data_IF_911622642734
#
_entry.id   IF_911622642734
#
_cell.length_a   1.000
_cell.length_b   1.000
_cell.length_c   1.000
_cell.angle_alpha   90.00
_cell.angle_beta   90.00
_cell.angle_gamma   90.00
#
_symmetry.space_group_name_H-M   'P 1'
#
loop_
_entity.id
_entity.type
_entity.pdbx_description
1 polymer ?
#
# COMPACT_ATOMS: atom_id res chain seq x y z
N UNK A 1 -1.61 -26.38 -4.57
CA UNK A 1 -1.08 -26.31 -5.31
C UNK A 1 -0.19 -25.02 -4.86
N UNK A 2 0.63 -25.03 -5.65
CA UNK A 2 1.76 -23.31 -5.16
C UNK A 2 1.80 -22.69 -6.79
N UNK A 3 1.98 -21.29 -6.16
CA UNK A 3 2.14 -20.45 -7.31
C UNK A 3 3.11 -20.90 -8.51
N UNK A 4 2.24 -20.56 -9.75
CA UNK A 4 3.10 -20.92 -10.92
C UNK A 4 4.01 -20.46 -11.19
N UNK A 5 4.29 -18.99 -10.84
CA UNK A 5 5.18 -17.68 -11.01
C UNK A 5 5.69 -17.09 -9.61
N UNK A 6 6.74 -16.96 -9.05
CA UNK A 6 6.75 -15.90 -8.10
C UNK A 6 8.15 -14.61 -8.44
N UNK A 7 7.84 -13.44 -8.73
CA UNK A 7 8.42 -12.23 -8.66
C UNK A 7 8.77 -11.58 -7.83
N UNK A 8 10.17 -10.82 -7.25
CA UNK A 8 10.41 -10.65 -6.20
C UNK A 8 11.07 -9.27 -6.62
N UNK A 9 11.00 -8.46 -5.83
CA UNK A 9 11.89 -6.94 -5.93
C UNK A 9 12.27 -6.49 -4.87
N UNK A 10 13.36 -6.35 -4.75
CA UNK A 10 14.36 -5.84 -3.51
C UNK A 10 15.40 -4.62 -4.45
N UNK A 11 15.46 -4.28 -3.07
CA UNK A 11 16.20 -2.76 -3.84
C UNK A 11 17.69 -2.80 -2.91
N UNK A 12 17.92 -3.44 -2.19
CA UNK A 12 19.10 -3.97 -1.33
C UNK A 12 19.96 -4.93 -2.74
N UNK A 13 21.25 -4.30 -2.53
CA UNK A 13 21.89 -5.15 -3.69
C UNK A 13 22.61 -6.39 -2.75
N UNK A 14 22.85 -6.58 -1.82
CA UNK A 14 23.80 -7.84 -0.83
C UNK A 14 22.30 -8.68 -1.01
N UNK A 15 20.64 -7.91 -0.15
CA UNK A 15 19.60 -8.86 -0.21
C UNK A 15 20.02 -9.28 -1.48
N UNK A 16 19.83 -8.68 -2.40
CA UNK A 16 19.10 -9.30 -4.14
C UNK A 16 20.25 -10.49 -3.79
N UNK A 17 21.22 -10.09 -3.98
CA UNK A 17 22.83 -11.07 -4.83
C UNK A 17 22.27 -12.47 -3.43
N UNK A 18 22.09 -12.68 -2.36
CA UNK A 18 21.86 -13.74 -1.20
C UNK A 18 20.28 -14.66 -2.30
N UNK A 19 19.10 -13.97 -2.48
CA UNK A 19 18.16 -14.19 -2.60
C UNK A 19 18.16 -14.88 -4.05
N UNK A 20 19.30 -14.06 -4.41
CA UNK A 20 19.09 -14.67 -6.23
C UNK A 20 19.73 -16.03 -6.04
N UNK A 21 21.28 -16.28 -5.13
CA UNK A 21 21.74 -17.32 -4.91
C UNK A 21 20.79 -18.63 -4.30
N UNK A 22 20.28 -18.37 -3.17
CA UNK A 22 19.43 -19.20 -2.74
C UNK A 22 18.47 -19.82 -3.53
N UNK A 23 17.63 -18.75 -4.51
CA UNK A 23 16.30 -19.21 -4.88
C UNK A 23 17.06 -20.06 -6.66
N UNK A 24 17.95 -19.93 -6.98
CA UNK A 24 18.60 -20.34 -8.14
C UNK A 24 17.78 -20.14 -9.22
N UNK A 25 17.51 -19.21 -10.05
CA UNK A 25 16.68 -19.26 -10.81
C UNK A 25 14.96 -19.56 -10.89
N UNK A 26 14.27 -20.42 -9.55
CA UNK A 26 13.07 -20.44 -9.21
C UNK A 26 12.27 -19.53 -9.43
N UNK A 27 12.97 -18.94 -9.43
CA UNK A 27 11.83 -17.07 -8.89
C UNK A 27 12.91 -16.38 -9.68
N UNK A 28 11.87 -15.51 -10.10
CA UNK A 28 12.29 -13.93 -11.43
C UNK A 28 12.86 -12.94 -9.82
N UNK A 29 13.75 -12.52 -9.64
CA UNK A 29 14.18 -11.49 -9.26
C UNK A 29 14.55 -10.03 -10.04
N UNK A 30 14.39 -9.11 -9.11
CA UNK A 30 14.71 -7.71 -9.49
C UNK A 30 15.28 -6.72 -8.82
N UNK A 31 16.53 -6.50 -8.91
CA UNK A 31 17.11 -5.38 -7.75
C UNK A 31 16.50 -3.98 -8.25
N UNK A 32 15.14 -3.73 -8.20
CA UNK A 32 15.12 -2.17 -8.20
C UNK A 32 14.35 -1.63 -6.81
N UNK A 33 13.82 -0.31 -7.02
CA UNK A 33 13.13 0.50 -5.67
C UNK A 33 11.48 0.04 -6.53
N UNK A 34 10.71 -0.92 -5.15
CA UNK A 34 9.41 -0.76 -5.68
C UNK A 34 8.66 0.58 -6.06
N UNK A 35 8.86 1.65 -5.64
CA UNK A 35 8.65 2.69 -6.16
C UNK A 35 8.42 3.02 -7.73
N UNK A 36 9.80 2.74 -8.21
CA UNK A 36 10.12 2.67 -9.61
C UNK A 36 9.85 1.62 -10.07
N UNK A 37 9.58 0.71 -9.90
CA UNK A 37 9.17 -1.00 -10.36
C UNK A 37 8.07 -0.15 -11.20
N UNK A 38 8.13 -0.38 -12.65
CA UNK A 38 7.02 -0.33 -13.20
C UNK A 38 6.39 -1.48 -14.39
N UNK A 39 7.22 -2.67 -14.24
CA UNK A 39 7.06 -3.80 -15.29
C UNK A 39 5.79 -4.76 -15.27
N UNK A 40 4.69 -3.59 -14.98
CA UNK A 40 2.88 -4.38 -14.86
C UNK A 40 2.88 -5.52 -15.44
N UNK A 41 3.65 -5.74 -16.97
CA UNK A 41 3.27 -6.67 -17.85
C UNK A 41 3.77 -7.80 -17.47
N UNK A 42 4.13 -8.09 -15.89
CA UNK A 42 4.47 -9.31 -15.54
C UNK A 42 3.39 -9.60 -14.25
N UNK A 43 2.77 -9.15 -14.09
CA UNK A 43 1.21 -9.17 -13.24
C UNK A 43 0.29 -9.73 -13.87
N UNK A 44 -0.44 -10.05 -13.69
CA UNK A 44 -2.36 -10.72 -14.29
C UNK A 44 -3.16 -10.26 -13.11
N UNK A 45 -4.15 -10.66 -13.76
CA UNK A 45 -5.58 -10.50 -12.68
C UNK A 45 -5.67 -11.21 -11.38
N UNK A 46 -4.82 -12.50 -11.60
CA UNK A 46 -4.54 -13.51 -10.67
C UNK A 46 -3.33 -13.51 -9.65
N UNK A 47 -2.26 -12.27 -9.96
CA UNK A 47 -1.27 -11.92 -9.19
C UNK A 47 -2.05 -11.49 -7.78
N UNK A 48 -1.31 -12.46 -6.84
CA UNK A 48 -1.22 -12.03 -5.95
C UNK A 48 0.07 -10.47 -5.20
N UNK A 49 -0.08 -9.67 -4.39
CA UNK A 49 1.17 -8.95 -4.26
C UNK A 49 1.12 -9.13 -2.65
N UNK A 50 2.35 -9.58 -2.39
CA UNK A 50 2.89 -9.24 -0.56
C UNK A 50 3.81 -8.45 -0.28
N UNK A 51 3.76 -7.67 0.69
CA UNK A 51 4.75 -7.29 0.99
C UNK A 51 4.53 -6.86 2.59
N UNK A 52 5.87 -7.33 3.40
CA UNK A 52 6.71 -6.72 4.56
C UNK A 52 7.12 -5.29 4.51
N UNK A 53 6.23 -4.55 4.25
CA UNK A 53 6.90 -2.93 3.86
C UNK A 53 7.51 -2.15 4.31
N UNK A 54 9.09 -1.57 3.97
CA UNK A 54 9.56 -0.41 4.87
C UNK A 54 8.58 0.47 5.43
N UNK A 55 8.59 0.60 6.71
CA UNK A 55 7.43 1.38 7.18
C UNK A 55 7.58 2.60 7.31
N UNK A 56 9.10 3.74 6.68
CA UNK A 56 8.82 5.00 6.28
C UNK A 56 8.61 4.97 4.95
N UNK A 57 8.51 4.37 3.86
CA UNK A 57 7.35 4.01 2.84
C UNK A 57 6.43 3.65 2.47
N UNK A 58 5.93 2.54 3.45
CA UNK A 58 4.68 1.81 2.98
C UNK A 58 3.44 2.50 2.66
N UNK A 59 3.53 3.82 2.79
CA UNK A 59 2.00 4.61 2.67
C UNK A 59 2.20 5.16 1.10
N UNK A 60 3.53 5.61 1.07
CA UNK A 60 3.56 5.43 -0.76
C UNK A 60 3.65 4.26 -1.44
N UNK A 61 4.28 3.20 -0.92
CA UNK A 61 4.14 1.89 -1.98
C UNK A 61 2.25 1.89 -2.06
N UNK A 62 1.35 2.07 -0.73
CA UNK A 62 0.39 2.00 -0.86
C UNK A 62 -0.63 2.76 -2.34
N UNK A 63 -0.08 3.72 -1.47
CA UNK A 63 -0.68 4.79 -2.90
C UNK A 63 0.11 4.61 -4.30
N UNK A 64 0.98 4.44 -4.42
CA UNK A 64 1.15 3.64 -5.79
C UNK A 64 0.59 2.72 -6.07
N UNK A 65 -0.10 1.49 -5.65
CA UNK A 65 -1.11 0.46 -5.87
C UNK A 65 -2.30 1.02 -6.32
N UNK A 66 -3.24 2.37 -5.71
CA UNK A 66 -4.10 2.98 -5.44
C UNK A 66 -4.43 3.63 -6.66
N UNK A 67 -3.55 4.21 -7.12
CA UNK A 67 -3.11 5.28 -8.24
C UNK A 67 -2.99 4.51 -9.62
N UNK A 68 -1.96 3.99 -9.65
CA UNK A 68 -1.65 2.43 -10.70
C UNK A 68 -2.41 1.58 -11.34
N UNK A 69 -3.26 1.24 -10.25
CA UNK A 69 -3.81 0.13 -10.74
C UNK A 69 -4.24 -0.72 -11.94
N UNK A 70 -4.72 0.98 -12.74
CA UNK A 70 -5.29 -0.19 -14.19
C UNK A 70 -3.87 -0.42 -15.07
N UNK A 71 -2.40 -0.60 -14.54
CA UNK A 71 -0.63 -0.20 -15.08
C UNK A 71 -0.71 -1.85 -14.11
N UNK A 72 -0.85 -2.14 -13.20
CA UNK A 72 -0.87 -3.41 -12.52
C UNK A 72 -2.07 -3.77 -12.27
N UNK A 73 -2.15 -5.02 -13.62
CA UNK A 73 -3.49 -5.87 -12.81
C UNK A 73 -2.80 -7.41 -11.53
N UNK A 74 -3.59 -7.42 -10.65
CA UNK A 74 -3.65 -8.39 -9.56
C UNK A 74 -4.65 -8.27 -9.13
N UNK A 75 -5.18 -9.63 -8.38
CA UNK A 75 -6.35 -9.93 -7.44
C UNK A 75 -6.64 -9.40 -6.34
N UNK A 76 -4.92 -9.14 -5.62
CA UNK A 76 -5.30 -8.81 -4.01
C UNK A 76 -3.96 -8.45 -3.74
N UNK A 77 -3.70 -7.42 -2.60
CA UNK A 77 -2.83 -6.89 -1.87
C UNK A 77 -2.92 -7.43 -0.51
N UNK A 78 -1.24 -8.18 -0.02
CA UNK A 78 -1.44 -8.33 1.39
C UNK A 78 -0.29 -7.74 1.69
N UNK A 79 -0.43 -6.77 2.61
CA UNK A 79 0.91 -5.86 2.97
C UNK A 79 0.62 -5.51 4.78
N UNK A 80 1.76 -6.02 5.67
CA UNK A 80 2.13 -5.48 6.55
C UNK A 80 2.32 -3.99 6.75
N UNK A 81 2.22 -3.24 7.89
CA UNK A 81 2.45 -2.01 7.87
C UNK A 81 2.62 -1.99 9.67
N UNK A 82 2.64 -0.66 10.24
CA UNK A 82 2.99 -0.28 11.66
C UNK A 82 1.43 -0.34 11.88
N UNK A 83 1.01 -0.82 13.07
CA UNK A 83 -0.38 -1.03 13.37
C UNK A 83 -1.00 0.60 13.52
N UNK A 84 -0.30 1.47 14.13
CA UNK A 84 -1.09 2.88 13.52
C UNK A 84 -1.53 3.19 12.66
N UNK A 85 -0.82 2.93 11.67
CA UNK A 85 -0.62 3.00 10.15
C UNK A 85 -1.85 2.09 9.32
N UNK A 86 -1.63 1.24 9.92
CA UNK A 86 -3.18 0.08 9.16
C UNK A 86 -4.45 0.70 10.29
N UNK A 87 -4.67 0.96 11.76
CA UNK A 87 -5.61 1.43 11.96
C UNK A 87 -6.17 2.53 11.00
N UNK A 88 -5.16 3.24 10.77
CA UNK A 88 -6.00 4.90 10.27
C UNK A 88 -6.33 3.69 8.44
N UNK A 89 -5.78 3.23 7.64
CA UNK A 89 -6.07 2.54 6.65
C UNK A 89 -7.44 1.84 6.57
N UNK A 90 -7.76 1.12 7.88
CA UNK A 90 -9.23 0.39 8.32
C UNK A 90 -9.51 1.62 8.84
N UNK A 91 -9.84 2.63 9.05
CA UNK A 91 -10.52 3.60 10.18
C UNK A 91 -12.09 3.74 9.93
N UNK A 92 -12.91 3.56 10.86
CA UNK A 92 -14.46 4.28 10.14
C UNK A 92 -14.15 5.35 9.76
N UNK A 93 -15.93 6.06 9.63
CA UNK A 93 -16.02 7.43 9.58
C UNK A 93 -16.27 7.85 11.24
N UNK A 94 -16.12 9.04 11.58
CA UNK A 94 -16.01 9.63 12.34
C UNK A 94 -14.95 9.14 13.59
N UNK A 95 -14.57 8.23 13.11
CA UNK A 95 -13.43 7.70 14.32
C UNK A 95 -11.60 9.12 14.20
N UNK A 96 -11.05 9.55 15.57
CA UNK A 96 -9.98 9.72 15.48
C UNK A 96 -8.79 9.51 14.29
N UNK A 97 -9.14 8.20 13.87
CA UNK A 97 -7.86 8.10 12.72
C UNK A 97 -8.63 7.61 11.52
N UNK A 98 -9.75 8.35 11.00
CA UNK A 98 -10.56 8.45 10.11
C UNK A 98 -9.19 9.58 9.26
N UNK A 99 -8.56 9.27 7.94
CA UNK A 99 -8.20 10.71 7.06
C UNK A 99 -8.29 10.20 6.11
N UNK A 100 -6.72 10.67 5.21
CA UNK A 100 -6.30 11.10 3.87
C UNK A 100 -6.34 8.85 3.47
N UNK A 101 -5.55 8.53 3.78
CA UNK A 101 -4.79 6.93 3.69
C UNK A 101 -6.44 6.13 4.00
N UNK A 102 -7.44 6.37 4.54
CA UNK A 102 -8.99 5.97 4.84
C UNK A 102 -9.70 6.11 3.45
N UNK A 103 -9.53 7.35 2.60
CA UNK A 103 -10.67 7.92 1.53
C UNK A 103 -9.85 7.15 0.57
N UNK A 104 -8.65 7.28 0.92
CA UNK A 104 -8.00 6.59 -0.42
C UNK A 104 -8.07 4.87 -1.19
N UNK A 105 -7.66 4.62 -0.05
CA UNK A 105 -8.05 3.13 0.10
C UNK A 105 -9.39 2.52 0.15
N UNK A 106 -10.04 3.10 0.53
CA UNK A 106 -11.67 2.81 0.19
C UNK A 106 -12.56 2.78 -0.88
N UNK A 107 -11.46 4.18 -1.54
CA UNK A 107 -12.01 4.56 -3.00
C UNK A 107 -11.89 3.08 -4.07
N UNK A 108 -10.70 2.49 -3.63
CA UNK A 108 -10.68 1.17 -4.96
C UNK A 108 -10.76 -0.45 -4.12
N UNK A 109 -10.47 -0.29 -3.02
CA UNK A 109 -10.63 -1.57 -2.05
C UNK A 109 -11.39 -2.19 -1.21
N UNK A 110 -12.06 -2.89 -0.97
CA UNK A 110 -12.58 -3.69 0.44
C UNK A 110 -11.16 -4.04 1.26
N UNK A 111 -10.92 -3.93 2.28
CA UNK A 111 -9.83 -3.60 3.62
C UNK A 111 -10.41 -4.23 4.86
N UNK A 112 -9.59 -5.40 4.97
CA UNK A 112 -9.97 -6.10 6.54
C UNK A 112 -8.60 -6.29 6.93
N UNK A 113 -8.49 -6.15 8.45
CA UNK A 113 -7.31 -6.69 8.93
C UNK A 113 -7.10 -7.84 9.43
N UNK A 114 -6.11 -8.73 9.09
CA UNK A 114 -5.99 -9.96 9.07
C UNK A 114 -5.87 -10.48 10.33
N UNK A 115 -4.67 -10.01 10.74
CA UNK A 115 -4.51 -10.09 12.16
C UNK A 115 -2.89 -8.91 12.54
N UNK A 116 -2.85 -9.14 13.84
CA UNK A 116 -1.49 -8.01 14.69
C UNK A 116 -0.66 -8.85 14.70
N UNK A 117 0.57 -8.79 14.35
CA UNK A 117 2.03 -8.85 14.13
C UNK A 117 3.04 -8.59 15.73
N UNK A 118 3.36 -9.60 16.64
CA UNK A 118 4.04 -9.01 17.80
C UNK A 118 5.55 -8.56 17.53
N UNK A 119 6.11 -7.63 17.94
CA UNK A 119 6.87 -6.87 17.81
C UNK A 119 8.63 -8.17 17.97
N UNK A 120 8.17 -9.57 19.05
CA UNK A 120 9.10 -10.20 19.54
C UNK A 120 9.48 -11.37 18.14
N UNK A 121 7.93 -11.19 16.75
CA UNK A 121 8.41 -12.16 15.51
C UNK A 121 9.37 -11.34 14.89
N UNK A 122 10.21 -10.33 15.19
CA UNK A 122 11.08 -9.92 13.84
C UNK A 122 13.05 -9.96 14.58
N UNK A 123 13.66 -9.91 14.21
CA UNK A 123 14.73 -8.90 14.44
C UNK A 123 15.49 -8.67 13.51
N UNK A 124 16.08 -7.57 13.51
CA UNK A 124 16.01 -7.20 14.97
C UNK A 124 14.62 -7.18 15.46
N UNK A 125 14.08 -6.60 16.75
CA UNK A 125 12.79 -6.60 17.37
C UNK A 125 12.90 -4.46 17.11
N UNK A 126 11.46 -4.47 16.31
CA UNK A 126 11.18 -3.59 16.27
C UNK A 126 10.20 -2.71 17.58
N UNK A 127 10.25 -1.35 18.03
CA UNK A 127 9.90 -0.46 19.20
C UNK A 127 7.69 -1.11 19.07
N UNK A 128 7.50 -0.94 17.90
CA UNK A 128 6.23 -1.40 17.57
C UNK A 128 4.93 -2.31 17.15
N UNK A 129 4.08 -2.72 17.42
CA UNK A 129 3.14 -3.40 16.78
C UNK A 129 3.07 -3.56 15.17
N UNK A 130 2.91 -4.52 14.59
CA UNK A 130 2.55 -4.32 13.05
C UNK A 130 1.35 -4.80 12.72
N UNK A 131 0.27 -4.71 11.85
CA UNK A 131 -1.06 -5.73 11.58
C UNK A 131 -1.04 -6.01 9.90
N UNK A 132 -1.13 -6.80 9.52
CA UNK A 132 -1.17 -7.34 8.00
C UNK A 132 -2.63 -7.14 7.61
N UNK A 133 -2.99 -6.37 6.90
CA UNK A 133 -4.01 -5.96 6.10
C UNK A 133 -4.02 -6.68 4.27
N UNK A 134 -5.62 -7.07 4.17
CA UNK A 134 -5.95 -7.79 2.87
C UNK A 134 -6.70 -6.36 2.13
N UNK A 135 -6.37 -6.35 1.32
CA UNK A 135 -6.93 -5.41 0.21
C UNK A 135 -7.70 -6.20 -1.15
N UNK A 136 -8.80 -6.17 -1.22
CA UNK A 136 -9.55 -6.76 -2.18
C UNK A 136 -9.73 -5.57 -3.17
N UNK A 137 -10.07 -5.70 -4.76
CA UNK A 137 -10.53 -4.98 -5.53
C UNK A 137 -12.25 -4.59 -5.40
N UNK A 138 -12.33 -3.65 -5.21
CA UNK A 138 -14.20 -3.04 -5.22
C UNK A 138 -15.07 -3.73 -6.57
N UNK A 139 -15.64 -4.00 -6.67
CA UNK A 139 -16.77 -4.49 -8.07
C UNK A 139 -16.97 -3.68 -8.57
N UNK A 140 -17.31 -2.30 -7.81
CA UNK A 140 -18.01 -1.07 -8.30
C UNK A 140 -17.00 -0.05 -7.71
N UNK A 141 -16.65 0.91 -8.34
CA UNK A 141 -15.36 2.01 -8.14
C UNK A 141 -16.07 3.31 -8.79
N UNK A 142 -15.73 4.20 -8.17
CA UNK A 142 -15.82 5.77 -8.13
C UNK A 142 -15.50 6.41 -9.65
N UNK A 143 -15.42 6.32 -10.83
CA UNK A 143 -14.61 7.09 -11.68
C UNK A 143 -14.90 8.20 -11.76
N UNK A 144 -13.45 8.63 -11.39
CA UNK A 144 -12.98 10.49 -11.49
C UNK A 144 -12.38 11.09 -12.93
N UNK A 145 -12.83 11.45 -13.49
CA UNK A 145 -11.92 11.95 -14.88
C UNK A 145 -10.41 12.09 -14.41
N UNK A 146 -10.10 12.80 -13.56
CA UNK A 146 -8.85 12.81 -13.04
C UNK A 146 -8.98 12.59 -11.34
N UNK A 147 -8.09 11.07 -10.99
CA UNK A 147 -8.19 10.45 -9.91
C UNK A 147 -7.07 11.31 -9.02
N UNK A 148 -6.06 12.33 -9.44
CA UNK A 148 -5.25 13.13 -8.86
C UNK A 148 -6.07 13.96 -8.08
N UNK A 149 -7.19 14.63 -8.20
CA UNK A 149 -7.80 15.62 -7.52
C UNK A 149 -8.49 15.15 -6.30
N UNK A 150 -8.86 13.16 -5.97
CA UNK A 150 -9.07 12.82 -5.34
C UNK A 150 -7.75 13.41 -4.01
N UNK A 151 -6.94 12.76 -4.35
CA UNK A 151 -5.30 13.06 -3.86
C UNK A 151 -5.11 14.34 -3.07
N UNK A 152 -5.63 15.36 -4.02
CA UNK A 152 -5.43 17.10 -3.61
C UNK A 152 -5.97 17.20 -2.72
N UNK A 153 -7.47 16.87 -2.69
CA UNK A 153 -8.60 17.60 -2.15
C UNK A 153 -8.46 16.21 -0.51
N UNK A 154 -7.71 15.25 -0.54
CA UNK A 154 -7.74 14.44 0.09
C UNK A 154 -6.41 15.40 1.16
N UNK A 155 -5.36 15.06 0.98
CA UNK A 155 -4.20 16.25 1.36
C UNK A 155 -4.78 17.82 1.57
N UNK A 156 -5.35 18.45 1.41
CA UNK A 156 -5.82 19.75 1.27
C UNK A 156 -6.51 19.83 3.10
N UNK A 157 -7.79 19.13 2.66
CA UNK A 157 -8.43 19.15 4.08
C UNK A 157 -8.03 17.87 5.16
N UNK A 158 -6.77 17.20 4.99
CA UNK A 158 -6.38 16.26 6.23
C UNK A 158 -5.29 16.93 6.82
N UNK A 159 -4.74 17.81 5.99
CA UNK A 159 -3.36 18.21 6.02
C UNK A 159 -3.32 19.14 7.64
N UNK A 160 -4.47 19.49 8.21
CA UNK A 160 -4.43 20.48 8.85
C UNK A 160 -5.82 20.51 9.65
N UNK A 161 -6.57 19.19 9.81
CA UNK A 161 -7.44 18.61 10.65
C UNK A 161 -8.46 19.28 11.87
N UNK A 162 -7.60 20.10 12.41
CA UNK A 162 -7.77 21.26 13.60
C UNK A 162 -7.83 22.55 13.28
N UNK A 163 -7.79 22.66 12.12
CA UNK A 163 -8.47 24.28 11.78
C UNK A 163 -9.76 24.52 10.78
N UNK A 164 -10.29 25.37 11.00
CA UNK A 164 -11.80 25.85 10.55
C UNK A 164 -11.18 25.03 8.59
N UNK A 165 -12.29 24.78 8.34
CA UNK A 165 -12.22 24.19 6.89
C UNK A 165 -12.84 25.22 5.99
N UNK A 166 -12.57 26.58 6.43
CA UNK A 166 -13.52 27.90 5.22
C UNK A 166 -11.59 27.98 4.63
N UNK A 167 -10.72 28.10 5.05
CA UNK A 167 -9.13 28.09 5.18
C UNK A 167 -8.33 27.03 4.13
N UNK A 168 -8.99 26.09 4.52
CA UNK A 168 -8.87 24.90 3.80
C UNK A 168 -9.54 24.99 2.28
N UNK A 169 -10.68 25.50 1.99
CA UNK A 169 -11.79 25.79 1.06
C UNK A 169 -11.30 26.51 0.33
N UNK A 170 -10.85 27.94 0.55
CA UNK A 170 -10.11 28.75 -0.06
C UNK A 170 -8.61 28.45 -1.06
N UNK A 171 -8.10 27.54 -0.28
CA UNK A 171 -6.84 26.85 -0.91
C UNK A 171 -7.21 25.52 -1.89
N UNK A 172 -8.57 25.48 -2.43
CA UNK A 172 -8.79 24.54 -3.58
C UNK A 172 -9.04 25.80 -4.91
N UNK A 173 -9.61 27.12 -4.84
CA UNK A 173 -9.63 27.71 -5.50
C UNK A 173 -8.59 28.69 -6.32
N UNK A 174 -7.48 28.62 -5.22
CA UNK A 174 -6.43 29.70 -5.83
C UNK A 174 -5.12 28.44 -6.02
#
# INVERSE_FOLDING_TARGET
KGPKKIILVEKDRDLFEILKSKFNNKIEIFNEDILKFSKSNLLTENSIIYGNLPYNISSQILTKFIFNNKKFKFKMLIFMFQKELADRIVAKVNSSNYGRLTILSNWKFDIYKAFDVSPNSFYPKPKIKSSVLVFNHKDKIIKFKNPKNLERITSIFFNKRRKKIKKQFNNLFN
#
